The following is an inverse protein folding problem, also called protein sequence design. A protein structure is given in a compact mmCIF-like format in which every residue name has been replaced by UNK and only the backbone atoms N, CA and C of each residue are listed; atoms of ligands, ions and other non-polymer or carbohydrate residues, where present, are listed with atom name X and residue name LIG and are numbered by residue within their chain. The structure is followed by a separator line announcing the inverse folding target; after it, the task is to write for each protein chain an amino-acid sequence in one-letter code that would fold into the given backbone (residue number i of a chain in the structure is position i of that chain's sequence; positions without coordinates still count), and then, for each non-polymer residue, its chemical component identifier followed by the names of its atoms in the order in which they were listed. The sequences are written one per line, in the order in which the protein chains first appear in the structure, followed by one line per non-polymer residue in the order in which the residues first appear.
data_IF_677719949844
#
_entry.id   IF_677719949844
#
_cell.length_a   1.000
_cell.length_b   1.000
_cell.length_c   1.000
_cell.angle_alpha   90.00
_cell.angle_beta   90.00
_cell.angle_gamma   90.00
#
_symmetry.space_group_name_H-M   'P 1'
#
loop_
_entity.id
_entity.type
_entity.pdbx_description
1 polymer ?
#
# COMPACT_ATOMS: atom_id res chain seq x y z
N UNK A 1 11.41 4.60 -1.86
CA UNK A 1 11.93 3.26 -1.92
C UNK A 1 10.35 3.23 -2.53
N UNK A 2 9.77 1.89 -3.37
CA UNK A 2 8.39 1.98 -4.03
C UNK A 2 8.00 0.29 -2.80
N UNK A 3 6.64 0.48 -2.29
CA UNK A 3 6.21 -0.08 -1.48
C UNK A 3 4.56 -0.97 -2.38
N UNK A 4 4.65 -2.05 -2.34
CA UNK A 4 3.18 -2.76 -3.08
C UNK A 4 2.25 -2.87 -1.88
N UNK A 5 1.35 -2.61 -1.74
CA UNK A 5 0.38 -3.37 -0.46
C UNK A 5 -0.72 -3.73 -1.10
N UNK A 6 -0.93 -5.06 -0.60
CA UNK A 6 -2.22 -5.92 -1.15
C UNK A 6 -2.75 -6.14 0.21
N UNK A 7 -4.08 -6.01 0.39
CA UNK A 7 -4.93 -6.28 1.16
C UNK A 7 -6.42 -6.30 0.20
N UNK A 8 -7.40 -7.31 1.00
CA UNK A 8 -8.97 -6.76 0.43
C UNK A 8 -9.28 -5.84 1.43
N UNK A 9 -8.97 -5.88 2.48
CA UNK A 9 -10.21 -4.02 3.36
C UNK A 9 -9.38 -2.43 3.10
N UNK A 10 -10.03 -2.21 2.31
CA UNK A 10 -9.74 -0.66 2.05
C UNK A 10 -9.15 -0.23 3.13
N UNK A 11 -9.27 0.03 4.39
CA UNK A 11 -9.30 0.57 5.72
C UNK A 11 -7.83 0.17 5.92
N UNK A 12 -7.36 -1.15 5.95
CA UNK A 12 -5.85 -1.49 6.43
C UNK A 12 -5.29 -1.01 5.46
N UNK A 13 -5.25 -0.64 4.17
CA UNK A 13 -4.72 -0.20 3.21
C UNK A 13 -4.44 1.27 3.19
N UNK A 14 -5.75 1.85 3.27
CA UNK A 14 -5.50 3.34 3.75
C UNK A 14 -4.09 3.67 5.26
N UNK A 15 -4.83 2.80 6.16
CA UNK A 15 -3.89 3.15 7.17
C UNK A 15 -2.22 2.29 7.24
N UNK A 16 -2.10 1.60 6.43
CA UNK A 16 -0.58 1.36 6.23
C UNK A 16 0.25 2.51 5.60
N UNK A 17 -1.06 2.88 4.32
CA UNK A 17 -0.03 4.33 3.95
C UNK A 17 0.49 5.59 4.68
N UNK A 18 -0.50 5.80 5.31
CA UNK A 18 -0.67 6.80 6.49
C UNK A 18 0.60 6.55 7.01
N UNK A 19 1.08 5.38 7.79
CA UNK A 19 2.20 4.77 8.22
C UNK A 19 3.73 4.90 7.44
N UNK A 20 3.45 5.15 5.93
CA UNK A 20 4.53 4.38 5.09
C UNK A 20 5.14 6.04 5.29
N UNK A 21 4.06 6.91 4.95
CA UNK A 21 4.11 8.07 4.86
C UNK A 21 4.78 9.37 6.24
N UNK A 22 4.24 8.70 7.16
CA UNK A 22 4.55 8.91 8.43
C UNK A 22 6.12 8.52 8.43
N UNK A 23 6.75 7.40 8.03
CA UNK A 23 8.22 7.18 8.41
C UNK A 23 8.52 7.65 7.27
N UNK A 24 8.36 8.05 6.15
CA UNK A 24 9.30 8.55 4.97
C UNK A 24 8.42 9.19 4.26
N UNK A 25 8.25 10.59 4.11
CA UNK A 25 7.41 10.70 2.58
C UNK A 25 7.73 10.72 1.63
N UNK A 26 8.80 10.35 1.19
CA UNK A 26 9.27 10.14 -0.19
C UNK A 26 9.36 8.39 -0.12
N UNK A 27 8.71 8.01 0.35
CA UNK A 27 8.00 6.16 -0.25
C UNK A 27 6.87 6.44 -0.87
N UNK A 28 6.64 5.85 -1.87
CA UNK A 28 5.77 5.77 -2.84
C UNK A 28 5.45 4.14 -2.48
N UNK A 29 3.90 4.23 -2.57
CA UNK A 29 2.97 3.22 -2.08
C UNK A 29 2.32 2.86 -2.96
N UNK A 30 2.13 1.90 -3.69
CA UNK A 30 1.29 0.87 -5.12
C UNK A 30 0.13 0.05 -4.17
N UNK A 31 -1.14 0.08 -4.19
CA UNK A 31 -2.35 -0.54 -3.27
C UNK A 31 -2.76 -1.96 -4.61
N UNK A 32 -3.22 -2.92 -3.63
CA UNK A 32 -3.63 -3.93 -4.86
C UNK A 32 -4.59 -4.51 -4.01
N UNK A 33 -6.18 -4.76 -4.18
CA UNK A 33 -7.55 -5.38 -3.56
C UNK A 33 -6.93 -6.94 -3.04
N UNK A 34 -5.98 -7.68 -4.12
CA UNK A 34 -5.88 -9.27 -4.24
C UNK A 34 -4.87 -9.73 -4.54
N UNK A 35 -3.88 -10.92 -4.40
CA UNK A 35 -2.42 -11.08 -5.21
C UNK A 35 -2.85 -11.24 -6.79
N UNK A 36 -3.91 -11.17 -7.33
CA UNK A 36 -3.92 -11.18 -9.02
C UNK A 36 -4.49 -10.03 -9.37
N UNK A 37 -4.75 -8.96 -8.69
CA UNK A 37 -4.61 -7.10 -9.44
C UNK A 37 -2.80 -7.02 -8.97
N UNK A 38 -2.53 -7.33 -7.69
CA UNK A 38 -0.86 -7.14 -7.86
C UNK A 38 0.23 -7.50 -8.55
N UNK A 39 -0.40 -8.39 -9.53
CA UNK A 39 0.67 -9.10 -10.59
C UNK A 39 0.35 -8.31 -11.92
N UNK A 40 -0.71 -7.89 -11.79
CA UNK A 40 -0.94 -7.21 -13.31
C UNK A 40 -0.15 -5.52 -13.18
#
# INVERSE_FOLDING_TARGET
MKILIVDDEPLARERLQRHLQDIDPAIESIEAENGLVALE
#
